data_IF_085103388597
#
_entry.id   IF_085103388597
#
_cell.length_a   1.000
_cell.length_b   1.000
_cell.length_c   1.000
_cell.angle_alpha   90.00
_cell.angle_beta   90.00
_cell.angle_gamma   90.00
#
_symmetry.space_group_name_H-M   'P 1'
#
loop_
_entity.id
_entity.type
_entity.pdbx_description
1 polymer ?
#
# COMPACT_ATOMS: atom_id res chain seq x y z
N UNK A 1 6.24 -6.79 13.89
CA UNK A 1 5.13 -7.91 13.05
C UNK A 1 4.79 -7.24 11.68
N UNK A 2 4.18 -8.23 10.97
CA UNK A 2 3.70 -7.92 9.58
C UNK A 2 2.28 -6.91 9.39
N UNK A 3 1.91 -6.99 11.04
CA UNK A 3 0.68 -5.86 10.69
C UNK A 3 0.38 -5.03 10.03
N UNK A 4 1.18 -3.73 10.34
CA UNK A 4 1.02 -2.57 9.36
C UNK A 4 1.59 -2.57 8.01
N UNK A 5 2.41 -3.89 7.29
CA UNK A 5 2.42 -3.75 6.15
C UNK A 5 1.11 -4.74 5.27
N UNK A 6 0.45 -5.57 6.10
CA UNK A 6 -1.03 -6.06 5.88
C UNK A 6 -1.59 -4.91 6.02
N UNK A 7 -1.84 -3.73 6.53
CA UNK A 7 -3.05 -3.20 6.33
C UNK A 7 -2.52 -2.38 5.33
N UNK A 8 -1.34 -2.05 4.84
CA UNK A 8 -1.15 -0.83 4.10
C UNK A 8 -1.56 -1.53 2.80
N UNK A 9 -1.39 -3.22 2.70
CA UNK A 9 -1.25 -3.60 1.00
C UNK A 9 -2.89 -4.07 0.68
N UNK A 10 -3.61 -4.12 2.18
CA UNK A 10 -5.00 -4.10 2.18
C UNK A 10 -5.97 -3.06 1.71
N UNK A 11 -5.07 -1.90 2.31
CA UNK A 11 -5.18 -0.61 1.75
C UNK A 11 -5.38 -0.52 0.23
N UNK A 12 -4.24 -0.45 -0.04
CA UNK A 12 -4.03 -0.46 -1.71
C UNK A 12 -4.90 -1.57 -2.54
N UNK A 13 -5.25 -2.50 -1.88
CA UNK A 13 -5.86 -3.66 -2.53
C UNK A 13 -7.17 -2.86 -2.62
N UNK A 14 -8.33 -2.46 -1.70
CA UNK A 14 -9.09 -1.75 -1.59
C UNK A 14 -9.01 -0.56 -2.61
N UNK A 15 -8.47 0.08 -2.57
CA UNK A 15 -8.41 1.07 -3.17
C UNK A 15 -8.76 0.90 -4.87
N UNK A 16 -7.33 -0.29 -5.20
CA UNK A 16 -7.25 -0.22 -6.59
C UNK A 16 -8.72 -1.13 -7.06
N UNK A 17 -9.86 -2.08 -6.15
CA UNK A 17 -10.71 -2.34 -6.18
C UNK A 17 -11.70 -0.88 -6.52
N UNK A 18 -11.90 -0.29 -5.89
CA UNK A 18 -12.51 1.21 -5.94
C UNK A 18 -12.50 1.65 -7.26
N UNK A 19 -11.08 1.86 -7.60
CA UNK A 19 -10.66 2.93 -8.96
C UNK A 19 -11.32 1.64 -10.24
N UNK A 20 -11.26 0.37 -10.13
CA UNK A 20 -11.90 -0.44 -11.01
C UNK A 20 -13.11 -0.16 -11.27
N UNK A 21 -14.01 0.16 -10.08
CA UNK A 21 -15.33 0.61 -10.22
C UNK A 21 -15.50 1.82 -10.70
N UNK A 22 -14.85 2.78 -10.10
CA UNK A 22 -15.29 4.13 -10.43
C UNK A 22 -15.16 3.91 -12.00
N UNK A 23 -16.79 4.79 -12.27
CA UNK A 23 -17.26 5.12 -13.25
C UNK A 23 -16.32 6.57 -13.77
N UNK A 24 -15.82 7.56 -13.09
CA UNK A 24 -15.74 8.71 -13.34
C UNK A 24 -14.23 8.90 -13.61
N UNK A 25 -13.94 9.17 -15.31
CA UNK A 25 -11.54 8.77 -14.60
C UNK A 25 -11.23 10.10 -13.94
N UNK A 26 -11.57 10.90 -13.38
CA UNK A 26 -11.42 11.67 -12.42
C UNK A 26 -11.19 10.83 -11.20
N UNK A 27 -12.20 10.16 -10.63
CA UNK A 27 -12.46 10.01 -9.36
C UNK A 27 -11.25 8.29 -9.48
N UNK A 28 -11.33 7.27 -10.70
CA UNK A 28 -10.74 6.29 -11.45
C UNK A 28 -8.95 6.48 -10.45
N UNK A 29 -8.64 7.54 -11.20
CA UNK A 29 -7.30 8.21 -11.60
C UNK A 29 -7.03 8.87 -9.70
N UNK A 30 -8.35 9.38 -8.83
CA UNK A 30 -7.33 9.45 -7.54
C UNK A 30 -7.45 8.04 -6.70
N UNK A 31 -8.06 7.25 -7.17
CA UNK A 31 -7.95 6.04 -6.62
C UNK A 31 -6.87 5.20 -6.60
N UNK A 32 -6.62 5.62 -7.72
CA UNK A 32 -5.04 4.97 -8.36
C UNK A 32 -4.14 5.38 -7.36
N UNK A 33 -4.15 6.78 -7.45
CA UNK A 33 -2.83 7.33 -6.78
C UNK A 33 -3.17 6.81 -5.41
N UNK A 34 -4.01 7.11 -4.74
CA UNK A 34 -3.63 6.42 -3.69
C UNK A 34 -3.73 4.93 -3.01
N UNK A 35 -3.92 4.18 -3.99
CA UNK A 35 -3.23 2.81 -4.17
C UNK A 35 -1.60 3.22 -4.11
N UNK A 36 -1.05 3.53 -5.30
CA UNK A 36 0.47 3.78 -5.01
C UNK A 36 1.02 4.18 -3.98
N UNK A 37 0.38 4.91 -2.82
CA UNK A 37 0.54 5.66 -1.66
C UNK A 37 0.55 4.08 -0.60
N UNK A 38 -0.21 3.34 -0.75
CA UNK A 38 -0.13 2.60 0.37
C UNK A 38 0.80 1.28 0.03
N UNK A 39 0.79 0.97 -1.59
CA UNK A 39 1.76 -0.04 -2.12
C UNK A 39 3.69 0.54 -1.51
N UNK A 40 3.46 2.08 -1.92
CA UNK A 40 4.67 2.48 -1.44
C UNK A 40 4.83 2.09 0.39
N UNK A 41 3.93 2.83 1.07
CA UNK A 41 4.21 2.59 2.39
C UNK A 41 4.36 1.13 2.79
N UNK A 42 3.72 0.07 2.24
CA UNK A 42 4.10 -1.22 2.42
C UNK A 42 5.75 -1.68 1.92
N UNK A 43 6.07 -0.96 0.91
CA UNK A 43 7.81 -1.22 0.46
C UNK A 43 8.13 -0.69 1.54
N UNK A 44 8.04 0.63 2.15
CA UNK A 44 9.37 1.28 3.23
C UNK A 44 9.15 0.75 4.24
N UNK A 45 7.57 -0.18 4.69
CA UNK A 45 7.59 -0.86 6.42
C UNK A 45 8.81 -2.33 5.75
N UNK A 46 8.44 -2.22 4.83
CA UNK A 46 8.91 -3.75 4.20
C UNK A 46 10.75 -3.53 4.66
N UNK A 47 10.99 -2.41 3.84
CA UNK A 47 12.96 -2.42 4.03
C UNK A 47 13.16 -1.94 5.07
N UNK A 48 12.40 -1.34 6.57
CA UNK A 48 13.10 -1.26 7.85
C UNK A 48 12.61 -2.40 8.51
N UNK A 49 11.56 -3.20 8.00
CA UNK A 49 11.69 -4.15 8.74
C UNK A 49 13.08 -5.29 8.75
N UNK A 50 13.27 -5.53 7.24
CA UNK A 50 14.84 -5.69 7.11
C UNK A 50 16.00 -5.62 7.68
N UNK A 51 15.86 -4.21 7.54
CA UNK A 51 17.25 -3.46 8.48
C UNK A 51 16.84 -3.58 9.99
N UNK A 52 15.69 -4.07 10.66
CA UNK A 52 15.70 -4.18 11.70
C UNK A 52 15.86 -5.73 11.92
N UNK A 53 16.17 -6.80 11.24
CA UNK A 53 16.00 -7.99 11.13
C UNK A 53 17.94 -8.22 11.26
N UNK A 54 18.48 -7.75 10.24
CA UNK A 54 19.98 -7.46 10.07
C UNK A 54 20.74 -7.17 11.48
N UNK A 55 19.73 -6.11 12.40
CA UNK A 55 19.98 -5.04 13.41
C UNK A 55 20.69 -6.21 14.67
N UNK A 56 19.14 -6.92 14.91
CA UNK A 56 19.35 -8.35 15.72
C UNK A 56 20.48 -9.01 15.31
N UNK A 57 20.60 -9.14 14.11
CA UNK A 57 21.67 -10.22 14.09
C UNK A 57 23.09 -9.87 14.87
#
# INVERSE_FOLDING_TARGET
MSSERNTCLRKADDAKQRAAQATEPFMKSAYEKVAEHWTLLARLESLIGNEKINEDA
#
